data_IF_060442525323
#
_entry.id   IF_060442525323
#
_cell.length_a   1.000
_cell.length_b   1.000
_cell.length_c   1.000
_cell.angle_alpha   90.00
_cell.angle_beta   90.00
_cell.angle_gamma   90.00
#
_symmetry.space_group_name_H-M   'P 1'
#
loop_
_entity.id
_entity.type
_entity.pdbx_description
1 polymer ?
#
# COMPACT_ATOMS: atom_id res chain seq x y z
N UNK A 1 -55.11 -23.04 47.11
CA UNK A 1 -55.90 -21.82 46.83
C UNK A 1 -55.95 -21.09 45.52
N UNK A 2 -56.50 -22.00 44.46
CA UNK A 2 -57.81 -21.59 43.78
C UNK A 2 -57.30 -20.89 42.34
N UNK A 3 -57.39 -20.95 41.45
CA UNK A 3 -58.62 -22.16 40.57
C UNK A 3 -58.63 -21.14 38.78
N UNK A 4 -58.49 -22.56 37.99
CA UNK A 4 -58.72 -23.40 36.75
C UNK A 4 -60.31 -22.20 36.66
N UNK A 5 -59.89 -21.63 34.48
CA UNK A 5 -60.86 -21.97 34.22
C UNK A 5 -60.39 -21.83 32.57
N UNK A 6 -60.94 -22.87 32.25
CA UNK A 6 -61.19 -23.74 30.96
C UNK A 6 -61.95 -22.56 30.08
N UNK A 7 -62.37 -21.63 28.97
CA UNK A 7 -63.60 -22.19 28.18
C UNK A 7 -63.00 -22.81 26.52
N UNK A 8 -63.55 -23.61 26.29
CA UNK A 8 -64.14 -24.06 25.14
C UNK A 8 -65.52 -23.37 24.44
N UNK A 9 -65.54 -23.40 23.23
CA UNK A 9 -66.32 -23.38 22.33
C UNK A 9 -66.00 -22.81 20.99
N UNK A 10 -66.31 -23.48 20.16
CA UNK A 10 -67.21 -23.87 19.05
C UNK A 10 -67.19 -23.64 17.80
N UNK A 11 -66.92 -23.86 16.79
CA UNK A 11 -67.43 -24.99 15.48
C UNK A 11 -67.94 -23.40 14.29
N UNK A 12 -67.78 -22.92 13.59
CA UNK A 12 -68.72 -23.35 12.21
C UNK A 12 -68.26 -23.35 10.79
N UNK A 13 -68.53 -24.16 10.58
CA UNK A 13 -68.70 -25.02 8.99
C UNK A 13 -68.87 -23.83 8.01
N UNK A 14 -68.38 -23.30 7.01
CA UNK A 14 -69.18 -22.47 5.81
C UNK A 14 -68.76 -23.76 4.97
N UNK A 15 -69.43 -24.03 3.71
CA UNK A 15 -68.82 -24.86 2.64
C UNK A 15 -68.41 -23.49 1.49
N UNK A 16 -67.74 -23.43 0.50
CA UNK A 16 -68.41 -23.01 -0.66
C UNK A 16 -67.08 -22.75 -1.46
N UNK A 17 -67.35 -23.84 -2.50
CA UNK A 17 -66.83 -23.67 -3.88
C UNK A 17 -64.80 -23.99 -4.24
N UNK A 18 -64.99 -24.50 -5.48
CA UNK A 18 -63.21 -24.75 -5.96
C UNK A 18 -63.45 -23.45 -7.03
N UNK A 19 -62.64 -22.20 -7.03
CA UNK A 19 -62.42 -21.82 -8.31
C UNK A 19 -61.39 -22.45 -8.63
N UNK A 20 -61.07 -22.97 -9.97
CA UNK A 20 -60.03 -23.37 -10.84
C UNK A 20 -59.27 -22.54 -11.02
N UNK A 21 -57.94 -22.29 -10.46
CA UNK A 21 -57.07 -21.34 -10.74
C UNK A 21 -56.29 -22.20 -12.39
N UNK A 22 -56.44 -21.68 -13.67
CA UNK A 22 -55.64 -22.07 -14.29
C UNK A 22 -54.04 -21.49 -13.79
N UNK A 23 -52.85 -23.12 -13.54
CA UNK A 23 -51.45 -22.21 -13.12
C UNK A 23 -50.68 -22.61 -14.57
N UNK A 24 -50.73 -21.15 -14.76
CA UNK A 24 -49.79 -20.56 -15.98
C UNK A 24 -47.79 -20.84 -15.42
N UNK A 25 -47.41 -22.12 -15.72
CA UNK A 25 -46.32 -22.19 -15.52
C UNK A 25 -45.74 -21.31 -16.50
N UNK A 26 -45.10 -20.22 -16.12
CA UNK A 26 -44.04 -19.76 -16.58
C UNK A 26 -42.45 -20.46 -15.83
N UNK A 27 -42.19 -21.14 -15.97
CA UNK A 27 -40.91 -21.57 -16.20
C UNK A 27 -39.68 -20.47 -16.39
N UNK A 28 -39.64 -19.56 -15.46
CA UNK A 28 -37.95 -18.14 -15.20
C UNK A 28 -37.07 -19.31 -14.98
N UNK A 29 -36.22 -19.87 -15.70
CA UNK A 29 -35.11 -20.41 -15.64
C UNK A 29 -34.32 -19.36 -15.11
N UNK A 30 -34.12 -19.18 -13.69
CA UNK A 30 -33.23 -18.70 -13.03
C UNK A 30 -31.48 -19.23 -13.57
N UNK A 31 -31.10 -18.45 -14.08
CA UNK A 31 -29.67 -18.33 -15.30
C UNK A 31 -28.64 -18.30 -14.12
N UNK A 32 -28.42 -19.85 -13.32
CA UNK A 32 -26.98 -19.61 -12.43
C UNK A 32 -26.36 -18.73 -13.38
N UNK A 33 -25.27 -17.49 -13.12
CA UNK A 33 -24.28 -16.72 -13.27
C UNK A 33 -23.26 -17.51 -13.16
N UNK A 34 -22.86 -18.14 -14.81
CA UNK A 34 -21.54 -18.71 -14.89
C UNK A 34 -20.67 -18.06 -14.14
N UNK A 35 -19.82 -18.66 -13.43
CA UNK A 35 -18.65 -17.71 -12.49
C UNK A 35 -17.39 -17.51 -13.64
N UNK A 36 -17.97 -15.87 -13.62
CA UNK A 36 -17.05 -15.22 -14.61
C UNK A 36 -15.65 -15.49 -14.61
N UNK A 37 -14.71 -16.44 -15.41
CA UNK A 37 -13.58 -16.42 -15.55
C UNK A 37 -12.73 -15.32 -14.82
N UNK A 38 -12.11 -15.24 -14.10
CA UNK A 38 -11.37 -13.98 -13.44
C UNK A 38 -9.87 -14.29 -14.59
N UNK A 39 -9.92 -12.78 -14.93
CA UNK A 39 -8.60 -12.27 -15.75
C UNK A 39 -7.40 -13.46 -15.02
N UNK A 40 -6.06 -13.54 -16.32
CA UNK A 40 -5.11 -13.76 -16.18
C UNK A 40 -4.59 -13.00 -15.06
N UNK A 41 -3.94 -13.95 -14.04
CA UNK A 41 -3.38 -12.80 -13.00
C UNK A 41 -3.98 -12.50 -12.05
N UNK A 42 -5.60 -11.89 -12.14
CA UNK A 42 -6.18 -11.20 -11.13
C UNK A 42 -6.14 -12.07 -9.66
N UNK A 43 -5.98 -13.46 -9.31
CA UNK A 43 -5.77 -14.13 -8.29
C UNK A 43 -4.74 -13.49 -7.41
N UNK A 44 -3.11 -13.51 -8.37
CA UNK A 44 -1.76 -12.76 -8.32
C UNK A 44 -1.91 -11.73 -7.47
N UNK A 45 -2.18 -10.83 -7.87
CA UNK A 45 -2.73 -9.42 -7.71
C UNK A 45 -3.64 -9.39 -6.66
N UNK A 46 -4.90 -9.92 -6.63
CA UNK A 46 -5.30 -9.83 -4.93
C UNK A 46 -4.45 -10.52 -3.80
N UNK A 47 -4.19 -11.32 -4.15
CA UNK A 47 -3.55 -12.46 -3.03
C UNK A 47 -1.87 -10.64 -2.86
N UNK A 48 -1.22 -10.42 -3.18
CA UNK A 48 -0.39 -8.88 -2.99
C UNK A 48 -1.34 -7.83 -2.71
N UNK A 49 -2.93 -7.40 -3.22
CA UNK A 49 -3.01 -6.54 -2.33
C UNK A 49 -3.74 -6.91 -0.99
N UNK A 50 -4.29 -8.09 -0.53
CA UNK A 50 -4.64 -8.93 0.38
C UNK A 50 -3.55 -8.22 1.43
N UNK A 51 -2.07 -9.26 0.89
CA UNK A 51 -1.11 -9.09 1.68
C UNK A 51 -0.70 -7.47 2.17
N UNK A 52 -0.86 -6.38 0.68
CA UNK A 52 -0.53 -5.17 1.57
C UNK A 52 -1.57 -4.74 2.50
N UNK A 53 -2.59 -4.96 2.76
CA UNK A 53 -3.63 -4.83 3.87
C UNK A 53 -3.74 -4.91 4.65
N UNK A 54 -2.92 -6.31 5.09
CA UNK A 54 -2.60 -7.06 6.21
C UNK A 54 -1.00 -6.68 6.70
N UNK A 55 -0.07 -5.77 5.90
CA UNK A 55 0.78 -5.53 5.73
C UNK A 55 0.97 -4.05 7.02
N UNK A 56 -0.30 -3.52 6.04
CA UNK A 56 -1.02 -1.80 7.10
C UNK A 56 -1.19 -2.08 8.65
N UNK A 57 -1.90 -2.89 8.87
CA UNK A 57 -2.32 -3.44 10.05
C UNK A 57 -1.01 -4.10 10.84
N UNK A 58 -0.26 -4.92 10.44
CA UNK A 58 0.55 -5.33 11.13
C UNK A 58 1.88 -5.83 10.96
N UNK A 59 2.00 -5.31 10.13
CA UNK A 59 3.84 -4.92 9.56
C UNK A 59 4.24 -6.50 8.43
N UNK A 60 5.63 -6.55 8.34
CA UNK A 60 5.88 -7.66 7.60
C UNK A 60 5.18 -9.10 8.15
N UNK A 61 5.09 -9.12 9.53
CA UNK A 61 5.00 -10.43 10.52
C UNK A 61 3.55 -10.84 9.69
N UNK A 62 2.42 -10.07 9.49
CA UNK A 62 0.99 -10.17 9.12
C UNK A 62 1.11 -10.44 8.22
N UNK A 63 1.67 -10.78 6.99
CA UNK A 63 1.67 -11.11 5.93
C UNK A 63 2.45 -12.22 5.64
N UNK A 64 0.35 -13.24 5.90
CA UNK A 64 0.54 -14.59 6.25
C UNK A 64 -0.40 -15.50 4.90
N UNK A 65 0.03 -15.90 4.13
CA UNK A 65 -0.52 -16.79 2.97
C UNK A 65 -1.94 -17.21 3.14
N UNK A 66 -2.01 -17.71 4.14
CA UNK A 66 -3.76 -18.30 4.39
C UNK A 66 -4.15 -17.53 4.49
N UNK A 67 -3.84 -16.15 5.21
CA UNK A 67 -5.02 -14.93 5.23
C UNK A 67 -5.50 -14.63 4.06
N UNK A 68 -3.94 -14.01 3.48
CA UNK A 68 -4.25 -13.36 2.01
C UNK A 68 -5.40 -14.67 1.12
N UNK A 69 -5.42 -15.93 1.08
CA UNK A 69 -5.96 -16.42 0.67
C UNK A 69 -7.46 -16.72 0.77
N UNK A 70 -7.93 -16.40 2.07
CA UNK A 70 -8.98 -15.98 2.92
C UNK A 70 -9.43 -15.18 2.80
N UNK A 71 -8.84 -13.82 2.59
CA UNK A 71 -9.27 -12.13 2.34
C UNK A 71 -10.14 -12.23 0.48
N UNK A 72 -9.21 -13.08 -0.06
CA UNK A 72 -9.19 -13.24 -1.80
C UNK A 72 -10.27 -13.92 -2.32
N UNK A 73 -10.77 -14.89 -1.41
CA UNK A 73 -11.61 -16.19 -1.23
C UNK A 73 -11.46 -17.20 -2.08
N UNK A 74 -10.17 -17.57 -2.23
CA UNK A 74 -9.50 -18.25 -3.07
C UNK A 74 -9.29 -19.69 -2.29
N UNK A 75 -9.10 -21.08 -3.21
CA UNK A 75 -8.56 -21.62 -2.47
C UNK A 75 -7.37 -21.93 -2.08
N UNK A 76 -6.34 -22.30 -1.04
CA UNK A 76 -5.29 -22.61 -0.76
C UNK A 76 -4.10 -22.88 -2.20
N UNK A 77 -5.03 -24.07 -2.55
CA UNK A 77 -4.15 -24.73 -3.97
C UNK A 77 -4.06 -23.55 -4.92
N UNK A 78 -4.73 -22.52 -5.08
CA UNK A 78 -4.88 -21.70 -5.79
C UNK A 78 -3.57 -20.56 -5.54
N UNK A 79 -3.43 -20.60 -4.60
CA UNK A 79 -2.37 -19.12 -4.01
C UNK A 79 -0.89 -19.95 -4.30
N UNK A 80 -0.95 -21.33 -3.62
CA UNK A 80 0.41 -21.77 -4.24
C UNK A 80 1.07 -21.92 -5.63
N UNK A 81 0.10 -21.73 -6.24
CA UNK A 81 0.28 -21.65 -7.52
C UNK A 81 0.89 -20.16 -8.19
N UNK A 82 0.56 -19.04 -7.44
CA UNK A 82 1.27 -18.54 -7.67
C UNK A 82 2.34 -17.36 -6.86
N UNK A 83 2.52 -18.35 -5.72
CA UNK A 83 3.65 -17.97 -4.44
C UNK A 83 3.87 -19.12 -4.21
N UNK A 84 5.17 -20.16 -4.31
CA UNK A 84 5.43 -20.91 -3.35
C UNK A 84 5.39 -21.07 -1.96
N UNK A 85 5.67 -19.95 -1.38
CA UNK A 85 5.58 -19.60 0.30
C UNK A 85 5.22 -18.42 0.69
N UNK A 86 5.64 -18.24 1.59
CA UNK A 86 4.99 -17.03 2.64
C UNK A 86 5.77 -15.89 1.92
N UNK A 87 7.57 -16.07 1.67
CA UNK A 87 8.38 -15.39 1.49
C UNK A 87 8.28 -14.74 -0.20
N UNK A 88 8.06 -15.33 -0.42
CA UNK A 88 7.67 -15.03 -2.26
C UNK A 88 6.66 -14.29 -2.26
N UNK A 89 5.24 -14.52 -1.39
CA UNK A 89 4.21 -13.56 -1.33
C UNK A 89 4.93 -12.04 -0.78
N UNK A 90 5.85 -12.59 0.76
CA UNK A 90 6.23 -11.23 0.93
C UNK A 90 7.04 -10.31 0.34
N UNK A 91 8.08 -10.72 -0.76
CA UNK A 91 8.93 -10.17 -1.35
C UNK A 91 7.91 -9.53 -2.17
N UNK A 92 6.65 -9.94 -3.26
CA UNK A 92 6.48 -9.34 -4.02
C UNK A 92 5.13 -8.13 -2.71
N UNK A 93 4.90 -8.17 -2.28
CA UNK A 93 4.18 -7.26 -1.07
C UNK A 93 5.31 -5.81 -1.01
N UNK A 94 6.40 -6.23 -0.80
CA UNK A 94 7.47 -5.52 -0.32
C UNK A 94 7.61 -4.38 -1.63
N UNK A 95 7.83 -5.29 -2.60
CA UNK A 95 8.09 -4.76 -4.42
C UNK A 95 6.44 -3.27 -4.46
N UNK A 96 5.18 -3.90 -3.99
CA UNK A 96 4.37 -3.40 -4.05
C UNK A 96 4.47 -2.35 -2.98
N UNK A 97 4.72 -2.29 -1.51
CA UNK A 97 5.06 -1.40 -0.68
C UNK A 97 5.76 0.14 -1.26
N UNK A 98 6.96 -0.74 -2.00
CA UNK A 98 8.07 0.08 -2.39
C UNK A 98 7.48 0.95 -3.27
N UNK A 99 6.76 0.66 -4.13
CA UNK A 99 6.13 1.04 -5.07
C UNK A 99 4.81 2.62 -4.98
N UNK A 100 4.12 1.89 -3.52
CA UNK A 100 3.59 2.94 -3.23
C UNK A 100 4.06 4.05 -2.44
N UNK A 101 5.29 3.74 -1.70
CA UNK A 101 6.06 5.06 -1.50
C UNK A 101 6.68 5.57 -2.75
N UNK A 102 7.42 5.30 -3.76
CA UNK A 102 7.89 5.93 -5.02
C UNK A 102 6.68 6.97 -5.65
N UNK A 103 5.44 5.98 -5.65
CA UNK A 103 4.26 7.20 -6.36
C UNK A 103 3.81 8.14 -5.55
N UNK A 104 4.14 8.04 -4.07
CA UNK A 104 3.89 9.21 -3.31
C UNK A 104 5.04 10.68 -3.52
N UNK A 105 6.01 9.81 -3.23
CA UNK A 105 7.11 10.81 -4.18
C UNK A 105 7.01 11.76 -4.92
N UNK A 106 6.71 10.95 -6.07
CA UNK A 106 6.43 11.26 -7.37
C UNK A 106 5.19 12.51 -7.45
N UNK A 107 4.18 12.20 -6.51
CA UNK A 107 2.92 13.09 -6.15
C UNK A 107 3.39 14.25 -5.62
N UNK A 108 4.33 14.15 -4.59
CA UNK A 108 5.00 15.03 -4.33
C UNK A 108 5.61 16.14 -5.03
N UNK A 109 6.51 15.48 -5.85
CA UNK A 109 7.16 16.57 -7.23
C UNK A 109 6.40 16.96 -8.18
N UNK A 110 5.23 16.56 -8.53
CA UNK A 110 4.53 16.86 -9.79
C UNK A 110 4.02 18.23 -9.01
N UNK A 111 3.58 18.77 -7.77
CA UNK A 111 3.21 19.50 -7.07
C UNK A 111 3.76 21.20 -6.86
N UNK A 112 5.31 20.69 -6.90
CA UNK A 112 6.18 21.74 -6.98
C UNK A 112 6.08 22.47 -8.46
N UNK A 113 5.94 24.06 -8.01
CA UNK A 113 5.72 24.96 -9.26
C UNK A 113 6.89 25.21 -9.77
N UNK A 114 7.41 25.23 -10.86
CA UNK A 114 8.45 25.51 -11.47
C UNK A 114 9.35 25.42 -12.67
N UNK A 115 10.07 26.04 -13.57
CA UNK A 115 10.91 25.69 -14.08
C UNK A 115 11.67 24.38 -14.46
N UNK A 116 11.69 23.42 -15.11
CA UNK A 116 13.16 22.49 -15.34
C UNK A 116 14.80 23.83 -15.28
N UNK A 117 15.20 23.13 -14.47
CA UNK A 117 16.42 23.92 -14.29
C UNK A 117 16.33 25.40 -13.39
N UNK A 118 15.37 25.69 -12.94
CA UNK A 118 15.44 26.53 -11.84
C UNK A 118 15.72 26.09 -10.66
N UNK A 119 16.97 26.83 -9.96
CA UNK A 119 17.58 26.52 -9.01
C UNK A 119 16.60 25.80 -7.32
N UNK A 120 16.00 27.15 -7.33
CA UNK A 120 14.82 27.14 -6.02
C UNK A 120 14.09 25.95 -6.49
N UNK A 121 13.46 25.67 -7.75
CA UNK A 121 12.34 24.78 -8.18
C UNK A 121 12.86 23.43 -7.39
N UNK A 122 14.12 23.30 -8.12
CA UNK A 122 14.91 21.89 -7.96
C UNK A 122 14.94 21.56 -6.34
N UNK A 123 15.48 22.51 -5.61
CA UNK A 123 15.20 22.11 -4.24
C UNK A 123 14.50 22.01 -3.82
N UNK A 124 13.42 22.65 -3.56
CA UNK A 124 11.37 22.26 -3.70
C UNK A 124 11.66 21.03 -3.94
N UNK A 125 11.75 20.10 -5.09
CA UNK A 125 11.13 18.88 -5.38
C UNK A 125 11.93 17.85 -4.90
N UNK A 126 13.55 18.22 -4.44
CA UNK A 126 14.06 17.44 -3.55
C UNK A 126 13.56 17.38 -2.30
N UNK A 127 13.34 18.35 -1.47
CA UNK A 127 12.78 18.61 -0.49
C UNK A 127 11.78 17.79 -0.51
N UNK A 128 10.64 18.05 -1.28
CA UNK A 128 9.27 16.85 -1.29
C UNK A 128 9.42 15.76 -1.05
N UNK A 129 10.22 15.29 -2.16
CA UNK A 129 10.17 13.77 -2.13
C UNK A 129 10.75 13.18 -0.58
N UNK A 130 11.85 14.02 0.24
CA UNK A 130 12.24 13.60 1.75
C UNK A 130 10.59 13.81 2.27
N UNK A 131 10.06 15.42 2.06
CA UNK A 131 8.74 15.09 3.09
C UNK A 131 7.94 13.95 2.86
N UNK A 132 7.32 13.46 1.60
CA UNK A 132 6.73 12.61 0.97
C UNK A 132 6.77 11.09 1.73
N UNK A 133 8.57 11.20 2.11
CA UNK A 133 9.00 9.94 2.10
C UNK A 133 8.91 9.46 3.51
N UNK A 134 9.19 10.97 5.08
CA UNK A 134 8.21 10.96 5.97
C UNK A 134 7.06 10.84 6.44
N UNK A 135 6.56 11.36 5.66
CA UNK A 135 5.02 11.31 5.82
C UNK A 135 4.68 9.60 5.33
N UNK A 136 4.88 9.34 4.08
CA UNK A 136 4.55 7.90 4.24
C UNK A 136 4.81 7.21 5.29
N UNK A 137 6.21 7.06 5.92
CA UNK A 137 6.65 6.41 7.21
C UNK A 137 5.70 6.54 8.00
N UNK A 138 5.28 7.71 8.67
CA UNK A 138 4.27 8.10 9.61
C UNK A 138 3.01 7.60 9.37
N UNK A 139 2.37 7.53 8.25
CA UNK A 139 0.87 7.33 7.98
C UNK A 139 0.79 5.85 7.72
N UNK A 140 1.70 5.49 7.42
CA UNK A 140 1.69 3.59 6.88
C UNK A 140 3.01 3.36 7.59
N UNK A 141 2.98 3.15 8.69
CA UNK A 141 4.35 2.54 9.41
C UNK A 141 4.73 1.04 9.56
N UNK A 142 3.41 0.27 9.00
CA UNK A 142 3.66 -1.31 8.57
C UNK A 142 3.72 -1.37 7.35
N UNK A 143 3.19 -0.44 6.62
CA UNK A 143 3.91 -0.79 5.16
C UNK A 143 5.33 -0.28 4.65
N UNK A 144 5.48 0.91 5.52
CA UNK A 144 6.83 1.26 5.39
C UNK A 144 8.00 0.40 6.15
N UNK A 145 7.59 -0.51 7.21
CA UNK A 145 8.53 -1.58 7.64
C UNK A 145 8.53 -2.60 6.96
N UNK A 146 7.82 -2.89 6.12
CA UNK A 146 7.18 -4.17 5.34
C UNK A 146 8.35 -3.88 3.69
N UNK A 147 8.14 -2.55 3.27
CA UNK A 147 9.13 -2.50 2.40
C UNK A 147 10.28 -2.53 2.17
N UNK A 148 11.40 -2.44 3.32
CA UNK A 148 12.21 -2.81 3.90
C UNK A 148 12.41 -4.48 4.70
N UNK A 149 11.28 -4.99 4.66
CA UNK A 149 11.80 -5.97 5.39
C UNK A 149 12.54 -7.64 4.87
N UNK A 150 12.57 -7.78 3.62
CA UNK A 150 13.49 -8.39 2.95
C UNK A 150 14.25 -7.82 2.25
N UNK A 151 15.63 -8.47 2.36
CA UNK A 151 17.19 -7.83 2.06
C UNK A 151 17.36 -7.56 0.47
N UNK A 152 17.53 -6.75 -0.04
CA UNK A 152 16.95 -5.96 -1.45
C UNK A 152 17.60 -6.90 -2.67
N UNK A 153 18.01 -7.70 -2.53
CA UNK A 153 18.66 -8.92 -3.90
C UNK A 153 17.23 -9.12 -4.58
N UNK A 154 16.32 -8.94 -4.17
CA UNK A 154 14.70 -9.45 -5.32
C UNK A 154 13.73 -7.69 -5.41
N UNK A 155 14.46 -6.84 -4.72
CA UNK A 155 13.54 -5.29 -4.42
C UNK A 155 14.41 -4.78 -5.77
N UNK A 156 16.04 -4.24 -5.96
CA UNK A 156 16.94 -3.43 -6.45
C UNK A 156 17.36 -4.91 -7.38
N UNK A 157 17.14 -5.66 -7.37
CA UNK A 157 17.92 -6.96 -8.29
C UNK A 157 16.81 -7.31 -9.41
N UNK A 158 16.07 -6.27 -9.44
CA UNK A 158 14.90 -6.67 -10.86
C UNK A 158 15.46 -6.40 -12.25
N UNK A 159 15.00 -7.32 -13.25
CA UNK A 159 16.33 -7.37 -14.17
C UNK A 159 16.01 -6.18 -14.91
N UNK A 160 16.97 -5.52 -15.76
CA UNK A 160 16.95 -4.77 -16.74
C UNK A 160 16.04 -3.33 -16.85
N UNK A 161 16.02 -2.18 -17.03
CA UNK A 161 15.81 -1.48 -17.33
C UNK A 161 16.08 0.41 -16.51
N UNK A 162 16.46 1.37 -16.79
CA UNK A 162 16.38 2.43 -17.01
C UNK A 162 14.99 2.99 -15.96
N UNK A 163 13.87 2.64 -16.90
CA UNK A 163 12.70 2.58 -16.67
C UNK A 163 11.79 2.24 -15.65
N UNK A 164 12.87 1.16 -14.79
CA UNK A 164 12.41 0.43 -13.59
C UNK A 164 13.12 1.44 -12.29
N UNK A 165 14.61 1.89 -12.66
CA UNK A 165 15.12 2.75 -11.39
C UNK A 165 14.49 4.33 -11.45
N UNK A 166 13.96 4.77 -12.25
CA UNK A 166 13.50 5.97 -12.51
C UNK A 166 11.66 5.65 -11.77
N UNK A 167 11.43 4.39 -11.38
CA UNK A 167 9.90 4.32 -10.73
C UNK A 167 10.21 4.03 -9.08
N UNK A 168 11.37 3.71 -8.80
CA UNK A 168 12.06 3.25 -7.25
C UNK A 168 11.74 5.06 -6.44
N UNK A 169 11.57 4.96 -5.37
CA UNK A 169 12.11 6.26 -3.89
C UNK A 169 13.47 6.53 -4.43
N UNK A 170 15.01 5.50 -4.52
CA UNK A 170 16.04 5.81 -5.05
C UNK A 170 16.10 6.13 -6.09
N UNK A 171 15.89 6.38 -7.46
CA UNK A 171 15.25 6.81 -8.49
C UNK A 171 14.85 8.15 -8.70
N UNK A 172 13.74 8.40 -7.87
CA UNK A 172 13.42 9.70 -7.87
C UNK A 172 14.47 10.67 -7.09
N UNK A 173 14.87 10.01 -5.83
CA UNK A 173 16.41 10.95 -5.36
C UNK A 173 17.24 10.99 -6.23
N UNK A 174 18.32 9.61 -7.12
CA UNK A 174 19.03 10.27 -8.08
C UNK A 174 18.63 11.34 -9.28
N UNK A 175 17.29 11.16 -9.72
CA UNK A 175 16.57 11.67 -10.66
C UNK A 175 16.83 13.70 -10.16
N UNK A 176 16.29 13.71 -8.62
CA UNK A 176 15.89 15.07 -8.28
C UNK A 176 17.66 15.77 -8.14
N UNK A 177 18.39 14.76 -7.72
CA UNK A 177 19.96 15.14 -7.56
C UNK A 177 20.70 15.58 -9.23
N UNK A 178 20.29 14.63 -9.73
CA UNK A 178 20.79 15.21 -11.38
C UNK A 178 20.09 16.75 -11.79
N UNK A 179 18.81 16.98 -11.50
CA UNK A 179 18.30 18.07 -12.07
C UNK A 179 19.01 19.19 -10.95
N UNK A 180 19.57 19.32 -9.55
CA UNK A 180 20.14 19.91 -9.12
C UNK A 180 21.69 19.81 -9.75
N UNK A 181 22.21 19.19 -10.36
CA UNK A 181 23.34 19.30 -11.10
C UNK A 181 23.28 19.95 -12.06
N UNK A 182 22.09 20.09 -13.20
CA UNK A 182 21.39 21.10 -14.39
C UNK A 182 21.17 22.30 -14.02
N UNK A 183 20.38 22.28 -12.62
CA UNK A 183 20.37 23.81 -12.02
C UNK A 183 21.63 24.34 -11.70
N UNK A 184 22.94 24.03 -11.81
CA UNK A 184 24.06 24.68 -10.79
C UNK A 184 24.03 24.89 -9.53
N UNK A 185 23.20 23.94 -8.81
CA UNK A 185 23.23 24.28 -7.70
C UNK A 185 24.28 22.70 -6.44
N UNK A 186 24.12 21.55 -7.24
CA UNK A 186 25.02 20.45 -7.05
C UNK A 186 26.34 21.04 -8.00
N UNK A 187 27.88 21.12 -7.46
CA UNK A 187 28.71 20.65 -8.15
C UNK A 187 28.45 19.30 -8.96
N UNK A 188 28.95 19.14 -10.06
CA UNK A 188 29.25 17.77 -10.81
C UNK A 188 30.24 16.95 -10.14
N UNK A 189 31.30 17.51 -9.56
CA UNK A 189 32.00 16.63 -8.49
C UNK A 189 31.55 15.85 -7.23
N UNK A 190 30.78 16.79 -6.79
CA UNK A 190 30.03 15.95 -5.62
C UNK A 190 28.44 15.19 -5.63
N UNK A 191 28.43 14.87 -7.27
CA UNK A 191 27.11 14.11 -7.62
C UNK A 191 27.00 12.49 -7.14
N UNK A 192 28.34 11.91 -7.41
CA UNK A 192 29.10 10.65 -6.80
C UNK A 192 28.25 10.21 -5.39
N UNK A 193 27.26 9.46 -5.63
CA UNK A 193 27.26 8.52 -4.26
C UNK A 193 26.41 9.58 -3.36
N UNK A 194 26.03 10.74 -3.15
CA UNK A 194 25.75 11.36 -2.53
C UNK A 194 23.82 11.30 -2.03
N UNK A 195 23.46 10.35 -3.17
CA UNK A 195 22.21 9.68 -2.42
C UNK A 195 22.52 8.67 -1.25
N UNK A 196 23.21 8.30 -0.94
CA UNK A 196 22.86 7.62 -0.03
C UNK A 196 23.34 7.95 1.43
N UNK A 197 24.23 8.88 1.73
CA UNK A 197 23.95 9.65 3.02
C UNK A 197 22.54 10.51 3.31
N UNK A 198 22.18 11.08 2.33
CA UNK A 198 20.94 11.86 1.87
C UNK A 198 19.71 10.72 2.61
N UNK A 199 19.99 9.48 1.64
CA UNK A 199 18.31 8.39 2.16
C UNK A 199 19.18 7.89 3.32
N UNK A 200 20.18 7.54 4.05
CA UNK A 200 20.26 7.27 5.25
C UNK A 200 20.01 7.97 6.30
N UNK A 201 20.01 9.60 6.07
CA UNK A 201 19.27 10.92 7.11
C UNK A 201 18.10 10.31 7.06
N UNK A 202 17.57 10.56 6.08
CA UNK A 202 15.80 10.48 5.76
C UNK A 202 15.54 9.17 6.32
N UNK A 203 15.74 7.94 5.98
CA UNK A 203 15.74 6.54 6.48
C UNK A 203 15.74 6.18 8.06
N UNK A 204 17.03 6.87 8.76
CA UNK A 204 17.49 7.21 9.57
C UNK A 204 15.95 7.58 10.78
N UNK A 205 15.67 8.55 10.29
CA UNK A 205 14.95 9.71 11.17
C UNK A 205 13.68 9.14 11.39
N UNK A 206 13.06 8.31 10.03
CA UNK A 206 12.37 7.99 9.80
C UNK A 206 11.90 6.25 10.69
N UNK A 207 12.99 5.70 10.65
CA UNK A 207 12.97 4.02 11.41
C UNK A 207 12.87 4.43 13.14
N UNK A 208 13.71 5.73 13.68
CA UNK A 208 13.73 6.53 15.43
C UNK A 208 12.44 6.85 15.63
N UNK A 209 11.70 7.64 14.51
CA UNK A 209 10.54 7.75 14.72
C UNK A 209 9.06 7.22 14.63
N UNK A 210 9.58 5.98 13.86
CA UNK A 210 8.76 4.67 13.78
C UNK A 210 8.20 3.72 14.37
N UNK A 211 9.61 3.46 14.78
CA UNK A 211 10.08 1.88 15.51
C UNK A 211 10.82 1.78 16.96
N UNK A 212 11.69 3.18 16.66
CA UNK A 212 12.83 3.75 17.50
C UNK A 212 12.34 4.60 19.16
N UNK A 213 13.38 5.16 19.24
CA UNK A 213 13.47 5.75 20.65
C UNK A 213 12.79 7.11 20.57
N UNK A 214 12.26 7.45 19.27
CA UNK A 214 11.62 8.83 18.96
C UNK A 214 9.99 8.68 18.26
N UNK A 215 9.63 6.96 18.67
CA UNK A 215 7.94 6.96 18.32
C UNK A 215 7.48 7.49 19.45
N UNK A 216 7.51 7.87 20.70
CA UNK A 216 6.47 8.56 21.47
C UNK A 216 6.47 10.13 21.74
N UNK A 217 7.46 10.72 20.34
CA UNK A 217 7.07 12.27 20.93
C UNK A 217 6.25 12.75 19.97
N UNK A 218 5.48 13.76 20.78
CA UNK A 218 4.36 14.68 19.87
C UNK A 218 5.03 15.09 18.88
N UNK A 219 3.66 15.38 17.59
CA UNK A 219 3.76 15.40 16.53
C UNK A 219 4.38 16.80 16.08
N UNK A 220 4.31 17.92 17.06
CA UNK A 220 5.16 19.05 16.87
C UNK A 220 6.32 19.00 17.12
N UNK A 221 7.22 17.85 17.82
CA UNK A 221 8.64 17.65 18.07
C UNK A 221 8.74 16.85 16.63
N UNK A 222 8.19 15.66 16.37
CA UNK A 222 8.07 15.23 14.98
C UNK A 222 8.84 15.86 13.89
N UNK A 223 7.45 16.92 13.79
CA UNK A 223 7.68 17.90 12.77
C UNK A 223 8.86 18.15 12.40
N UNK A 224 8.89 18.94 13.66
CA UNK A 224 10.33 19.88 13.60
C UNK A 224 11.77 19.11 13.73
N UNK A 225 11.80 17.93 13.72
CA UNK A 225 12.82 17.20 13.45
C UNK A 225 13.11 16.36 11.96
N UNK A 226 11.98 16.71 11.59
CA UNK A 226 11.55 16.64 9.87
C UNK A 226 12.22 17.37 8.75
N UNK A 227 11.56 18.53 9.62
CA UNK A 227 12.43 19.77 9.27
C UNK A 227 13.89 19.98 8.94
N UNK A 228 14.63 20.16 10.62
CA UNK A 228 15.90 20.12 11.01
C UNK A 228 16.85 19.25 9.99
N UNK A 229 16.21 18.07 9.79
CA UNK A 229 16.73 16.77 8.97
C UNK A 229 16.74 17.66 7.37
N UNK A 230 15.11 17.74 6.82
CA UNK A 230 15.40 17.94 5.61
C UNK A 230 16.75 19.87 5.01
N UNK A 231 16.41 20.43 5.81
CA UNK A 231 17.47 21.74 6.61
C UNK A 231 18.47 21.28 6.48
N UNK A 232 19.04 20.07 7.20
CA UNK A 232 20.54 19.54 6.90
C UNK A 232 21.14 19.13 5.78
N UNK A 233 19.85 18.85 4.84
CA UNK A 233 20.30 18.15 3.85
C UNK A 233 20.45 18.78 2.58
N UNK A 234 19.18 20.01 3.10
CA UNK A 234 20.01 21.39 1.91
C UNK A 234 21.09 22.05 2.20
N UNK A 235 21.17 21.97 3.73
CA UNK A 235 22.81 23.19 3.38
C UNK A 235 24.36 22.35 3.19
N UNK A 236 23.69 20.85 3.48
CA UNK A 236 25.40 20.04 3.05
C UNK A 236 25.32 19.84 1.50
N UNK A 237 24.46 20.59 0.64
CA UNK A 237 24.19 20.20 -0.66
C UNK A 237 25.05 21.81 -1.54
N UNK A 238 24.55 23.19 -0.37
CA UNK A 238 25.06 24.41 -0.90
C UNK A 238 26.92 23.86 -0.88
#
# INVERSE_FOLDING_TARGET
MDTVHHNQDKWTLSTCYPVRVTASRSAGEVREAEPRRRPRGAVRDGLIAAGLELARTGGPDAVVLREATRMVGVVPNAAYRHFADRDELLAAVCAAAMRELATRMAAGVARVRGRQGDAAAALRRLRAIGTAYLEFAHEEPGLFATAFAVPQQHAYGAPDGEAWQERTPLGHLRAALDELVDAGVLAPRRRGDIEYPIWSAVHGLAVLAGQGPLRDVPDAARQHLEELTLTFIDEGLA
#
